data_IF_625416156036
#
_entry.id   IF_625416156036
#
_cell.length_a   1.000
_cell.length_b   1.000
_cell.length_c   1.000
_cell.angle_alpha   90.00
_cell.angle_beta   90.00
_cell.angle_gamma   90.00
#
_symmetry.space_group_name_H-M   'P 1'
#
loop_
_entity.id
_entity.type
_entity.pdbx_description
1 polymer ?
#
# COMPACT_ATOMS: atom_id res chain seq x y z
N UNK A 1 10.23 30.01 -0.78
CA UNK A 1 9.56 29.10 0.22
C UNK A 1 10.82 28.36 0.35
N UNK A 2 11.63 28.19 1.60
CA UNK A 2 12.53 26.62 1.61
C UNK A 2 11.32 25.72 2.00
N UNK A 3 11.57 24.71 0.74
CA UNK A 3 10.83 23.22 1.07
C UNK A 3 11.34 22.13 2.64
N UNK A 4 10.66 22.18 3.12
CA UNK A 4 10.99 21.55 4.46
C UNK A 4 11.54 20.06 3.78
N UNK A 5 12.34 19.27 4.74
CA UNK A 5 12.86 17.99 4.21
C UNK A 5 12.02 17.21 4.26
N UNK A 6 10.79 17.23 4.86
CA UNK A 6 9.55 16.39 4.84
C UNK A 6 8.71 16.19 3.82
N UNK A 7 9.03 17.61 3.36
CA UNK A 7 7.93 17.68 1.74
C UNK A 7 7.84 16.69 0.84
N UNK A 8 9.05 15.95 0.52
CA UNK A 8 8.93 15.02 -0.82
C UNK A 8 8.67 13.36 -0.09
N UNK A 9 8.32 13.42 1.52
CA UNK A 9 7.45 12.45 1.86
C UNK A 9 6.05 12.76 2.03
N UNK A 10 5.51 13.88 2.48
CA UNK A 10 4.09 13.99 2.14
C UNK A 10 3.59 13.77 0.87
N UNK A 11 4.37 14.25 -0.16
CA UNK A 11 3.78 14.45 -1.41
C UNK A 11 4.19 12.80 -1.96
N UNK A 12 4.77 11.99 -2.01
CA UNK A 12 4.39 10.54 -2.10
C UNK A 12 3.30 9.92 -1.70
N UNK A 13 3.22 10.35 -0.28
CA UNK A 13 1.77 9.96 0.02
C UNK A 13 0.44 10.70 -0.15
N UNK A 14 0.66 11.68 -0.84
CA UNK A 14 -0.13 12.37 -1.77
C UNK A 14 -0.21 11.33 -3.17
N UNK A 15 0.17 11.13 -3.92
CA UNK A 15 0.58 10.21 -4.88
C UNK A 15 0.52 9.03 -4.96
N UNK A 16 0.58 8.44 -3.42
CA UNK A 16 -0.46 6.86 -3.42
C UNK A 16 -1.86 7.18 -3.38
N UNK A 17 -2.33 7.79 -2.44
CA UNK A 17 -3.82 8.61 -2.70
C UNK A 17 -4.85 8.66 -4.11
N UNK A 18 -3.60 9.64 -4.79
CA UNK A 18 -3.82 9.96 -6.05
C UNK A 18 -4.57 8.13 -6.58
N UNK A 19 -3.26 7.38 -6.51
CA UNK A 19 -3.65 5.63 -7.22
C UNK A 19 -4.77 5.00 -6.24
N UNK A 20 -4.58 5.19 -5.48
CA UNK A 20 -5.96 4.42 -4.65
C UNK A 20 -7.29 4.95 -4.84
N UNK A 21 -7.42 6.60 -5.13
CA UNK A 21 -8.62 6.80 -5.79
C UNK A 21 -8.74 6.10 -7.56
N UNK A 22 -7.25 5.93 -8.40
CA UNK A 22 -7.56 6.01 -9.88
C UNK A 22 -8.14 3.87 -9.25
N UNK A 23 -7.78 3.39 -9.01
CA UNK A 23 -7.99 2.05 -8.55
C UNK A 23 -9.58 2.14 -8.12
N UNK A 24 -10.20 2.84 -7.68
CA UNK A 24 -11.65 2.90 -7.38
C UNK A 24 -12.31 3.07 -8.78
N UNK A 25 -11.58 3.80 -9.59
CA UNK A 25 -12.01 4.51 -10.68
C UNK A 25 -12.44 3.00 -11.84
N UNK A 26 -11.11 2.65 -12.22
CA UNK A 26 -10.64 0.96 -12.85
C UNK A 26 -11.39 -0.14 -12.49
N UNK A 27 -11.73 0.34 -11.13
CA UNK A 27 -12.52 -0.91 -10.68
C UNK A 27 -14.24 -1.26 -11.05
N UNK A 28 -14.32 0.81 -10.78
CA UNK A 28 -15.68 0.67 -11.10
C UNK A 28 -16.38 0.47 -12.48
N UNK A 29 -15.26 1.19 -13.57
CA UNK A 29 -15.55 0.63 -14.99
C UNK A 29 -15.51 -0.72 -15.24
N UNK A 30 -14.71 -1.49 -14.53
CA UNK A 30 -14.80 -2.75 -14.56
C UNK A 30 -15.98 -3.98 -14.81
N UNK A 31 -16.57 -2.83 -13.18
CA UNK A 31 -18.05 -3.41 -13.15
C UNK A 31 -18.85 -3.43 -14.04
N UNK A 32 -19.10 -2.11 -14.76
CA UNK A 32 -19.96 -1.98 -15.63
C UNK A 32 -20.30 -2.74 -16.63
N UNK A 33 -19.81 -3.64 -17.23
CA UNK A 33 -20.23 -4.88 -17.99
C UNK A 33 -20.87 -6.00 -17.69
N UNK A 34 -21.06 -5.41 -16.13
CA UNK A 34 -21.06 -7.24 -15.28
C UNK A 34 -20.40 -8.40 -15.54
N UNK A 35 -19.07 -8.23 -15.16
CA UNK A 35 -17.75 -8.91 -14.89
C UNK A 35 -18.17 -10.44 -14.27
N UNK A 36 -19.19 -10.11 -13.60
CA UNK A 36 -19.36 -11.77 -12.50
C UNK A 36 -21.09 -12.08 -12.63
N UNK A 37 -21.01 -13.31 -12.71
CA UNK A 37 -22.24 -14.15 -13.12
C UNK A 37 -22.57 -15.01 -12.07
N UNK A 38 -23.79 -14.60 -11.61
CA UNK A 38 -24.03 -15.31 -10.25
C UNK A 38 -24.98 -16.68 -10.73
N UNK A 39 -24.54 -18.13 -9.93
CA UNK A 39 -25.78 -18.89 -10.61
C UNK A 39 -25.81 -20.13 -9.24
N UNK A 40 -26.64 -20.62 -9.25
CA UNK A 40 -27.49 -21.53 -8.39
C UNK A 40 -27.28 -22.56 -9.07
N UNK A 41 -26.24 -23.10 -8.74
CA UNK A 41 -26.09 -25.25 -9.57
C UNK A 41 -26.30 -25.92 -8.57
N UNK A 42 -27.37 -26.69 -9.01
CA UNK A 42 -27.73 -28.17 -8.62
C UNK A 42 -27.02 -28.84 -8.47
N UNK A 43 -26.55 -29.63 -7.42
CA UNK A 43 -25.62 -30.33 -6.94
C UNK A 43 -26.03 -32.00 -7.22
N UNK A 44 -27.31 -31.77 -6.62
CA UNK A 44 -27.95 -33.34 -6.69
C UNK A 44 -29.32 -32.62 -6.31
N UNK A 45 -30.55 -33.76 -5.98
CA UNK A 45 -31.98 -33.82 -6.31
C UNK A 45 -32.45 -32.46 -5.04
N UNK A 46 -31.51 -32.69 -4.16
CA UNK A 46 -31.41 -31.90 -2.77
C UNK A 46 -30.61 -31.10 -2.57
N UNK A 47 -29.73 -30.37 -3.27
CA UNK A 47 -28.53 -29.93 -3.17
C UNK A 47 -28.24 -28.97 -3.86
N UNK A 48 -28.02 -27.80 -3.29
CA UNK A 48 -27.37 -26.91 -4.55
C UNK A 48 -26.57 -26.05 -3.50
N UNK A 49 -25.54 -24.97 -4.99
CA UNK A 49 -24.51 -24.25 -4.48
C UNK A 49 -24.56 -23.09 -5.06
N UNK A 50 -24.47 -21.87 -4.58
CA UNK A 50 -24.25 -20.54 -5.20
C UNK A 50 -22.39 -20.21 -5.28
N UNK A 51 -23.12 -20.00 -7.05
CA UNK A 51 -21.16 -20.23 -7.46
C UNK A 51 -21.60 -18.67 -7.64
N UNK A 52 -20.31 -17.63 -7.71
CA UNK A 52 -20.02 -16.85 -8.38
C UNK A 52 -18.98 -16.72 -9.41
N UNK A 53 -19.38 -16.48 -10.96
CA UNK A 53 -18.13 -16.49 -11.69
C UNK A 53 -17.58 -15.73 -12.21
N UNK A 54 -16.42 -15.53 -12.43
CA UNK A 54 -15.90 -14.35 -12.82
C UNK A 54 -15.40 -14.78 -14.48
N UNK A 55 -16.37 -14.28 -15.08
CA UNK A 55 -16.18 -13.90 -16.75
C UNK A 55 -14.92 -13.34 -17.46
N UNK A 56 -14.47 -11.99 -17.22
CA UNK A 56 -13.66 -11.46 -17.77
C UNK A 56 -12.97 -11.00 -17.14
N UNK A 57 -10.95 -11.44 -17.57
CA UNK A 57 -10.19 -11.43 -16.81
C UNK A 57 -10.23 -10.01 -15.72
N UNK A 58 -9.30 -9.73 -14.64
CA UNK A 58 -9.06 -8.97 -13.80
C UNK A 58 -8.62 -7.82 -14.64
N UNK A 59 -8.87 -6.63 -14.46
CA UNK A 59 -7.77 -5.40 -15.25
C UNK A 59 -6.47 -5.05 -14.91
N UNK A 60 -5.14 -5.75 -15.51
CA UNK A 60 -4.46 -5.38 -15.10
C UNK A 60 -3.29 -3.71 -14.76
N UNK A 61 -4.32 -3.07 -15.03
CA UNK A 61 -4.14 -1.63 -14.27
C UNK A 61 -4.32 -1.34 -12.76
N UNK A 62 -4.66 -2.47 -11.93
CA UNK A 62 -5.27 -2.28 -10.57
C UNK A 62 -4.02 -2.90 -9.91
N UNK A 63 -2.99 -3.27 -11.07
CA UNK A 63 -2.34 -4.71 -10.22
C UNK A 63 -0.99 -3.36 -10.23
N UNK A 64 -1.14 -2.64 -11.37
CA UNK A 64 0.02 -1.35 -11.42
C UNK A 64 0.28 -0.45 -10.67
N UNK A 65 -1.15 0.07 -10.51
CA UNK A 65 -1.70 1.23 -9.35
C UNK A 65 -1.32 0.64 -8.04
N UNK A 66 -1.76 -0.30 -7.64
CA UNK A 66 -1.28 -1.23 -6.18
C UNK A 66 0.04 -1.20 -6.31
N UNK A 67 0.90 -1.54 -7.37
CA UNK A 67 2.60 -1.57 -6.98
C UNK A 67 2.91 0.05 -6.88
N UNK A 68 2.54 1.32 -7.92
CA UNK A 68 2.76 2.47 -7.58
C UNK A 68 2.43 2.96 -5.94
N UNK A 69 1.72 2.92 -5.72
CA UNK A 69 0.98 3.12 -4.47
C UNK A 69 1.38 2.66 -3.06
N UNK A 70 2.10 1.11 -3.00
CA UNK A 70 3.35 0.53 -2.52
C UNK A 70 4.35 1.45 -2.85
N UNK A 71 4.82 1.72 -3.64
CA UNK A 71 5.86 2.13 -4.05
C UNK A 71 6.69 3.34 -3.33
N UNK A 72 5.22 4.20 -3.48
CA UNK A 72 5.36 5.29 -3.03
C UNK A 72 5.08 5.26 -1.15
N UNK A 73 4.57 4.90 -0.66
CA UNK A 73 4.34 4.64 0.68
C UNK A 73 5.63 4.02 1.33
N UNK A 74 6.13 3.41 0.78
CA UNK A 74 7.59 2.40 1.24
C UNK A 74 9.08 3.87 0.87
N UNK A 75 8.85 4.28 -0.49
CA UNK A 75 9.53 5.84 -0.81
C UNK A 75 9.30 6.66 0.47
N UNK A 76 8.35 6.87 0.73
CA UNK A 76 8.07 7.98 1.79
C UNK A 76 8.26 7.76 2.86
N UNK A 77 8.48 6.40 3.38
CA UNK A 77 9.05 5.91 5.22
C UNK A 77 10.27 5.99 5.11
N UNK A 78 11.03 6.11 3.71
CA UNK A 78 12.53 5.58 3.59
C UNK A 78 13.03 7.50 3.59
N UNK A 79 12.57 8.31 3.45
CA UNK A 79 12.06 9.86 3.13
C UNK A 79 12.01 10.42 4.91
N UNK A 80 11.07 9.74 5.34
CA UNK A 80 11.28 10.18 6.68
C UNK A 80 12.40 9.86 7.45
N UNK A 81 13.04 8.75 7.21
CA UNK A 81 14.53 8.44 8.04
C UNK A 81 15.31 9.63 7.41
N UNK A 82 15.47 9.76 6.22
CA UNK A 82 16.19 10.58 5.31
C UNK A 82 16.06 11.92 6.16
N UNK A 83 15.35 12.62 6.15
CA UNK A 83 15.19 13.52 6.64
C UNK A 83 15.22 13.83 8.05
N UNK A 84 14.82 12.54 8.89
CA UNK A 84 15.18 12.98 10.50
C UNK A 84 16.52 12.86 10.47
N UNK A 85 17.45 12.45 10.03
CA UNK A 85 18.83 12.32 9.76
C UNK A 85 19.38 13.35 9.52
N UNK A 86 18.91 14.19 8.60
CA UNK A 86 19.41 15.86 8.21
C UNK A 86 19.25 16.50 9.51
N UNK A 87 17.45 16.71 9.86
CA UNK A 87 17.29 18.08 11.26
C UNK A 87 18.75 16.99 12.46
N UNK A 88 18.34 15.15 12.61
CA UNK A 88 19.42 15.59 14.04
C UNK A 88 20.81 15.79 13.62
N UNK A 89 21.64 15.02 12.50
CA UNK A 89 22.68 16.00 12.45
C UNK A 89 23.70 17.20 11.89
N UNK A 90 22.35 18.12 11.19
CA UNK A 90 22.37 19.43 10.83
C UNK A 90 23.06 19.37 9.42
N UNK A 91 23.09 18.38 8.47
CA UNK A 91 23.76 17.76 7.40
C UNK A 91 22.91 17.92 6.59
N UNK A 92 23.15 18.51 5.05
CA UNK A 92 22.09 18.10 4.17
C UNK A 92 23.47 17.86 3.31
N UNK A 93 23.71 16.75 2.48
CA UNK A 93 22.93 15.41 2.64
C UNK A 93 23.36 14.71 4.01
N UNK A 94 22.67 13.96 5.05
CA UNK A 94 22.91 13.41 5.85
C UNK A 94 23.77 12.37 5.99
N UNK A 95 24.97 12.28 7.08
CA UNK A 95 26.00 10.94 7.69
C UNK A 95 25.63 9.74 7.14
N UNK A 96 25.98 9.46 5.84
CA UNK A 96 25.93 7.94 5.61
C UNK A 96 24.45 7.91 4.83
N UNK A 97 23.93 8.58 3.55
CA UNK A 97 22.64 8.86 3.77
C UNK A 97 22.11 8.01 2.58
N UNK A 98 23.44 7.17 2.12
CA UNK A 98 23.00 5.96 1.15
C UNK A 98 22.60 4.36 1.74
N UNK A 99 22.94 4.41 3.21
CA UNK A 99 22.42 3.48 3.64
C UNK A 99 21.33 3.43 4.87
N UNK A 100 20.56 4.73 4.44
CA UNK A 100 19.85 5.44 5.12
C UNK A 100 18.40 4.88 4.41
N UNK A 101 17.00 3.71 5.44
CA UNK A 101 16.68 3.78 4.91
C UNK A 101 14.71 2.99 6.16
N UNK A 102 14.26 3.10 5.94
CA UNK A 102 12.86 2.97 7.10
C UNK A 102 13.32 1.35 7.58
N UNK A 103 13.81 0.86 8.69
CA UNK A 103 13.71 -0.23 8.94
C UNK A 103 12.66 -1.18 9.09
N UNK A 104 11.99 -2.07 8.32
CA UNK A 104 11.12 -3.40 8.77
C UNK A 104 11.61 -4.55 8.55
N UNK A 105 11.80 -4.76 9.71
CA UNK A 105 12.10 -6.70 10.25
C UNK A 105 11.28 -7.54 11.07
N UNK A 106 11.22 -9.14 10.42
CA UNK A 106 10.53 -9.74 10.64
C UNK A 106 10.92 -10.36 11.95
N UNK A 107 12.30 -10.19 12.59
CA UNK A 107 13.08 -10.56 13.43
C UNK A 107 14.18 -9.70 14.13
N UNK A 108 14.37 -10.08 15.52
CA UNK A 108 14.68 -8.87 16.32
C UNK A 108 16.94 -9.03 16.01
N UNK A 109 17.25 -10.11 15.25
CA UNK A 109 18.48 -10.44 14.77
C UNK A 109 18.79 -9.26 13.60
N UNK A 110 17.86 -9.90 12.91
CA UNK A 110 17.96 -8.54 11.66
C UNK A 110 18.07 -7.21 11.85
N UNK A 111 17.09 -6.87 12.73
CA UNK A 111 17.15 -5.24 13.25
C UNK A 111 18.79 -4.71 14.21
N UNK A 112 19.17 -5.80 14.83
CA UNK A 112 20.64 -5.33 15.51
C UNK A 112 21.32 -5.10 14.98
N UNK A 113 21.44 -6.19 13.65
CA UNK A 113 22.67 -6.53 12.37
C UNK A 113 22.66 -4.76 11.62
N UNK A 114 21.00 -4.32 11.71
CA UNK A 114 20.87 -3.24 10.72
C UNK A 114 20.95 -1.89 11.31
N UNK A 115 21.21 -1.73 12.65
CA UNK A 115 21.47 -0.57 13.51
C UNK A 115 22.15 0.56 12.90
N UNK A 116 23.53 0.15 12.69
CA UNK A 116 24.24 0.88 11.87
C UNK A 116 23.65 2.08 10.88
N UNK A 117 22.39 1.79 9.92
CA UNK A 117 21.89 2.13 9.55
C UNK A 117 21.51 3.41 10.10
N UNK A 118 20.90 3.76 11.26
CA UNK A 118 20.20 4.11 11.88
C UNK A 118 20.68 5.26 13.20
N UNK A 119 22.65 5.31 12.65
CA UNK A 119 23.82 5.70 13.12
C UNK A 119 23.56 7.54 13.46
N UNK A 120 22.74 7.90 12.26
CA UNK A 120 22.72 9.50 12.27
C UNK A 120 21.66 9.87 12.96
N UNK A 121 20.57 9.05 13.65
CA UNK A 121 19.01 9.34 14.10
C UNK A 121 19.54 9.18 15.89
N UNK A 122 18.39 10.60 16.21
CA UNK A 122 18.75 10.55 17.75
C UNK A 122 17.80 8.91 18.18
N UNK A 123 18.49 9.26 19.73
CA UNK A 123 17.79 7.90 20.52
C UNK A 123 16.72 7.43 20.51
N UNK A 124 15.90 8.57 20.87
CA UNK A 124 14.48 8.21 21.35
C UNK A 124 13.60 8.22 19.36
N UNK A 125 14.33 8.54 18.23
CA UNK A 125 13.68 7.57 17.34
C UNK A 125 13.71 6.59 16.91
N UNK A 126 15.10 6.22 17.56
CA UNK A 126 15.72 4.62 16.63
C UNK A 126 14.78 3.63 18.36
N UNK A 127 14.26 4.36 19.36
CA UNK A 127 13.08 3.61 20.40
C UNK A 127 12.09 3.83 19.85
N UNK A 128 11.33 4.47 19.02
CA UNK A 128 9.67 4.81 18.46
C UNK A 128 10.34 3.98 16.98
N UNK A 129 10.96 3.59 16.43
CA UNK A 129 11.35 2.81 15.38
C UNK A 129 11.70 1.28 15.77
N UNK A 130 12.05 1.20 16.81
CA UNK A 130 11.85 -0.26 17.47
C UNK A 130 10.43 -1.00 17.71
N UNK A 131 9.80 0.15 18.46
CA UNK A 131 8.15 -0.51 19.07
C UNK A 131 7.00 -0.60 17.99
N UNK A 132 7.54 -0.54 16.51
CA UNK A 132 6.64 -0.04 15.89
C UNK A 132 7.06 -1.90 14.96
N UNK A 133 8.13 -2.15 15.20
CA UNK A 133 9.15 -3.24 14.32
C UNK A 133 7.59 -4.51 14.21
N UNK A 134 7.54 -5.46 13.06
CA UNK A 134 6.81 -6.99 12.89
C UNK A 134 7.08 -7.69 13.88
N UNK A 135 8.42 -7.90 14.39
CA UNK A 135 8.82 -8.97 15.75
C UNK A 135 8.19 -8.33 16.74
N UNK A 136 7.46 -7.21 16.99
CA UNK A 136 7.23 -6.37 18.65
C UNK A 136 5.75 -6.60 18.38
N UNK A 137 5.15 -7.04 17.52
CA UNK A 137 3.58 -6.71 17.58
C UNK A 137 2.92 -8.21 17.12
N UNK A 138 1.86 -8.14 16.68
CA UNK A 138 0.85 -9.22 16.16
C UNK A 138 0.91 -8.93 14.18
N UNK A 139 2.07 -9.87 14.02
CA UNK A 139 2.49 -10.19 12.68
C UNK A 139 1.56 -9.79 11.73
N UNK A 140 -0.06 -10.28 11.77
CA UNK A 140 -0.82 -10.12 11.18
C UNK A 140 -1.41 -8.67 11.20
N UNK A 141 -1.51 -8.13 11.97
CA UNK A 141 -2.05 -7.08 12.37
C UNK A 141 -0.91 -5.87 12.12
N UNK A 142 0.43 -6.32 12.16
CA UNK A 142 1.21 -4.90 12.00
C UNK A 142 1.37 -4.42 10.27
N UNK A 143 0.74 -3.02 9.88
CA UNK A 143 0.64 -2.15 9.18
C UNK A 143 1.92 -2.32 8.15
N UNK A 144 3.13 -1.95 9.14
CA UNK A 144 4.62 -1.92 8.15
C UNK A 144 4.90 -3.42 7.89
N UNK A 145 4.55 -4.32 8.35
CA UNK A 145 5.04 -5.80 8.10
C UNK A 145 4.13 -6.16 6.66
N UNK A 146 2.92 -5.64 6.63
CA UNK A 146 2.01 -5.90 5.81
C UNK A 146 2.80 -5.01 4.24
N UNK A 147 3.34 -3.67 4.31
CA UNK A 147 3.50 -2.82 3.28
C UNK A 147 4.52 -3.64 2.93
N UNK A 148 6.04 -3.84 3.38
CA UNK A 148 6.69 -4.29 3.42
C UNK A 148 6.30 -5.78 2.84
N UNK A 149 5.78 -6.83 3.02
CA UNK A 149 5.63 -8.22 2.28
C UNK A 149 5.11 -7.60 0.99
N UNK A 150 4.23 -6.98 1.17
CA UNK A 150 3.38 -6.51 -0.40
C UNK A 150 4.37 -6.04 -1.50
N UNK A 151 5.07 -5.17 -0.49
CA UNK A 151 5.87 -4.65 -1.62
C UNK A 151 7.44 -4.96 -2.16
N UNK A 152 7.34 -6.52 -1.68
CA UNK A 152 8.14 -7.16 -1.54
C UNK A 152 7.56 -8.59 -3.15
N UNK A 153 6.32 -8.86 -2.39
CA UNK A 153 5.84 -9.85 -3.82
C UNK A 153 5.64 -8.87 -4.92
N UNK A 154 5.17 -7.96 -5.29
CA UNK A 154 5.06 -7.25 -6.04
C UNK A 154 6.41 -7.12 -7.36
N UNK A 155 7.77 -6.62 -6.60
CA UNK A 155 8.54 -6.58 -7.17
C UNK A 155 9.16 -7.74 -7.92
N UNK A 156 8.94 -8.75 -7.39
CA UNK A 156 9.57 -10.47 -7.22
C UNK A 156 8.86 -11.27 -8.09
N UNK A 157 7.64 -11.68 -7.68
CA UNK A 157 6.77 -12.65 -7.95
C UNK A 157 5.63 -12.56 -8.89
N UNK A 158 4.44 -11.64 -8.64
CA UNK A 158 3.62 -11.66 -9.39
C UNK A 158 2.78 -10.21 -9.30
N UNK A 159 1.79 -9.67 -10.08
CA UNK A 159 0.73 -8.70 -9.95
C UNK A 159 0.03 -8.87 -8.76
N UNK A 160 0.38 -8.33 -7.53
CA UNK A 160 -0.74 -8.74 -6.22
C UNK A 160 -1.99 -8.10 -5.99
N UNK A 161 -2.96 -7.86 -6.80
CA UNK A 161 -3.79 -7.75 -7.18
C UNK A 161 -4.60 -8.73 -8.49
N UNK A 162 -4.73 -9.46 -8.15
CA UNK A 162 -5.06 -10.66 -9.17
C UNK A 162 -6.45 -11.63 -9.01
N UNK A 163 -7.22 -11.30 -8.05
CA UNK A 163 -8.45 -11.56 -7.92
C UNK A 163 -9.71 -10.74 -7.35
N UNK A 164 -10.44 -11.40 -6.98
CA UNK A 164 -11.50 -10.60 -6.34
C UNK A 164 -12.16 -11.52 -4.85
N UNK A 165 -12.72 -10.75 -4.27
CA UNK A 165 -13.40 -11.37 -2.78
C UNK A 165 -15.02 -10.68 -3.10
N UNK A 166 -16.03 -11.37 -2.07
CA UNK A 166 -16.88 -11.11 -2.20
C UNK A 166 -17.06 -10.52 -0.56
N UNK A 167 -16.75 -8.94 -0.62
CA UNK A 167 -16.72 -8.82 0.82
C UNK A 167 -17.95 -8.82 1.46
N UNK A 168 -19.17 -8.29 0.99
CA UNK A 168 -20.97 -8.09 1.66
C UNK A 168 -21.54 -9.71 0.88
N UNK A 169 -22.19 -10.23 1.71
CA UNK A 169 -22.97 -11.41 1.05
C UNK A 169 -24.52 -11.25 1.68
N UNK A 170 -25.67 -11.04 1.10
CA UNK A 170 -26.92 -10.83 2.24
C UNK A 170 -27.78 -11.65 1.06
N UNK A 171 -27.51 -12.94 0.55
CA UNK A 171 -28.53 -13.75 -0.62
C UNK A 171 -29.66 -14.06 0.33
N UNK A 172 -30.69 -13.62 -0.68
CA UNK A 172 -32.40 -13.81 -0.40
C UNK A 172 -32.69 -15.12 -1.86
N UNK A 173 -33.25 -16.38 -1.01
CA UNK A 173 -33.56 -17.23 -1.58
C UNK A 173 -35.21 -17.82 -1.14
N UNK A 174 -35.74 -17.80 -2.55
CA UNK A 174 -37.35 -17.96 -2.63
C UNK A 174 -36.83 -19.50 -2.33
N UNK A 175 -37.83 -20.09 -1.25
CA UNK A 175 -37.70 -21.73 -1.39
C UNK A 175 -39.25 -22.11 -1.06
N UNK A 176 -39.33 -23.20 -1.40
CA UNK A 176 -40.73 -23.94 -1.06
C UNK A 176 -41.21 -23.57 0.47
N UNK A 177 -42.55 -23.33 0.37
CA UNK A 177 -42.81 -23.56 2.03
C UNK A 177 -42.96 -24.71 2.97
N UNK A 178 -43.00 -25.67 2.58
CA UNK A 178 -42.59 -27.21 2.74
C UNK A 178 -41.27 -27.92 3.06
N UNK A 179 -39.88 -26.91 2.35
CA UNK A 179 -39.05 -27.24 1.96
C UNK A 179 -37.58 -26.15 2.45
N UNK A 180 -37.65 -26.08 3.75
CA UNK A 180 -36.17 -25.36 4.52
C UNK A 180 -34.79 -26.02 4.60
N UNK A 181 -34.20 -25.22 3.74
CA UNK A 181 -32.67 -25.88 3.74
C UNK A 181 -32.19 -25.65 4.78
N UNK A 182 -30.82 -26.86 5.18
CA UNK A 182 -29.67 -25.63 5.71
C UNK A 182 -28.87 -25.22 4.91
N UNK A 183 -28.65 -24.24 5.18
CA UNK A 183 -27.80 -23.17 4.47
C UNK A 183 -26.12 -23.39 5.25
N UNK A 184 -25.47 -23.36 4.49
CA UNK A 184 -23.55 -23.10 4.68
C UNK A 184 -22.63 -22.43 4.12
N UNK A 185 -22.26 -21.12 5.06
CA UNK A 185 -21.41 -20.38 4.13
C UNK A 185 -19.97 -21.08 3.68
N UNK A 186 -19.88 -20.80 2.42
CA UNK A 186 -18.49 -21.71 1.69
C UNK A 186 -17.09 -20.68 1.71
N UNK A 187 -16.40 -20.69 0.63
CA UNK A 187 -15.63 -19.44 0.36
C UNK A 187 -16.16 -17.92 0.23
N UNK A 188 -14.93 -16.67 0.41
CA UNK A 188 -15.30 -15.19 -0.22
C UNK A 188 -14.48 -15.10 -1.10
N UNK A 189 -13.52 -15.73 -1.44
CA UNK A 189 -12.63 -15.59 -2.80
C UNK A 189 -12.67 -16.06 -4.05
N UNK A 190 -12.81 -15.67 -5.04
CA UNK A 190 -12.56 -15.86 -6.38
C UNK A 190 -11.49 -16.49 -6.71
N UNK A 191 -11.42 -18.28 -7.00
CA UNK A 191 -10.00 -18.38 -7.03
C UNK A 191 -10.47 -19.51 -8.46
N UNK A 192 -9.58 -19.76 -9.21
CA UNK A 192 -9.78 -20.00 -11.01
C UNK A 192 -11.15 -19.39 -11.81
N UNK A 193 -11.30 -18.29 -11.33
CA UNK A 193 -12.48 -17.81 -11.90
C UNK A 193 -13.82 -18.14 -10.93
N UNK A 194 -13.81 -19.08 -10.06
CA UNK A 194 -15.27 -19.13 -9.21
C UNK A 194 -15.14 -19.00 -7.97
N UNK A 195 -16.05 -18.56 -7.27
CA UNK A 195 -16.32 -18.51 -5.92
C UNK A 195 -17.32 -19.73 -5.60
N UNK A 196 -17.14 -20.13 -4.64
CA UNK A 196 -18.30 -21.36 -3.95
C UNK A 196 -18.97 -20.49 -2.94
N UNK A 197 -19.59 -19.33 -2.95
CA UNK A 197 -20.51 -18.82 -1.75
C UNK A 197 -20.91 -19.29 -1.01
N UNK A 198 -21.93 -20.52 -1.47
CA UNK A 198 -22.83 -21.01 0.11
C UNK A 198 -23.62 -22.32 -0.58
N UNK A 199 -24.11 -23.05 -0.07
CA UNK A 199 -24.48 -24.17 -0.24
C UNK A 199 -26.03 -24.10 1.07
N UNK A 200 -27.11 -24.80 -0.17
CA UNK A 200 -28.39 -25.10 0.52
C UNK A 200 -28.76 -26.77 0.26
N UNK A 201 -28.75 -27.05 1.52
CA UNK A 201 -29.10 -28.85 1.91
C UNK A 201 -31.01 -29.14 1.99
N UNK A 202 -31.38 -29.58 1.41
CA UNK A 202 -32.91 -30.02 1.59
C UNK A 202 -33.34 -31.48 2.07
N UNK A 203 -34.43 -31.52 3.15
CA UNK A 203 -34.27 -32.79 3.18
C UNK A 203 -35.17 -33.84 2.42
N UNK A 204 -35.79 -32.81 1.06
CA UNK A 204 -36.69 -33.50 -0.01
C UNK A 204 -35.87 -33.07 -1.24
N UNK A 205 -36.53 -33.53 -2.67
CA UNK A 205 -36.10 -33.44 -3.78
C UNK A 205 -36.64 -31.80 -4.08
N UNK A 206 -35.85 -30.85 -4.45
CA UNK A 206 -36.53 -29.87 -4.75
C UNK A 206 -36.02 -29.27 -6.47
N UNK A 207 -37.09 -28.87 -6.88
CA UNK A 207 -36.52 -28.86 -8.41
C UNK A 207 -36.07 -27.18 -8.98
N UNK A 208 -35.18 -26.98 -9.41
CA UNK A 208 -34.66 -25.42 -9.87
C UNK A 208 -35.73 -24.31 -9.98
N UNK A 209 -37.16 -24.82 -10.52
CA UNK A 209 -37.81 -24.03 -11.00
C UNK A 209 -38.55 -23.53 -9.56
N UNK A 210 -38.65 -24.03 -8.78
CA UNK A 210 -39.29 -24.05 -7.35
C UNK A 210 -38.21 -23.02 -6.54
N UNK A 211 -36.88 -22.76 -7.42
CA UNK A 211 -36.37 -22.02 -6.29
C UNK A 211 -36.24 -20.71 -7.17
N UNK A 212 -35.90 -19.16 -6.31
CA UNK A 212 -35.58 -17.96 -6.41
C UNK A 212 -34.71 -17.45 -5.73
N UNK A 213 -33.98 -16.68 -6.48
CA UNK A 213 -32.53 -15.92 -5.73
C UNK A 213 -32.55 -14.87 -6.07
N UNK A 214 -31.73 -13.80 -5.68
CA UNK A 214 -31.32 -13.09 -5.55
C UNK A 214 -30.06 -12.77 -4.70
N UNK A 215 -28.49 -12.74 -5.18
CA UNK A 215 -27.63 -12.83 -4.51
C UNK A 215 -26.96 -11.91 -3.57
N UNK A 216 -27.49 -10.79 -3.67
CA UNK A 216 -27.55 -9.17 -3.07
C UNK A 216 -25.65 -9.14 -2.19
N UNK A 217 -24.82 -8.88 -3.25
CA UNK A 217 -23.40 -9.47 -2.94
C UNK A 217 -22.79 -7.64 -3.25
N UNK A 218 -21.37 -7.21 -2.23
CA UNK A 218 -20.82 -6.47 -2.77
C UNK A 218 -19.16 -7.12 -2.88
N UNK A 219 -18.62 -7.10 -4.02
CA UNK A 219 -17.43 -7.31 -4.59
C UNK A 219 -16.55 -6.61 -4.74
N UNK A 220 -15.48 -6.79 -3.87
CA UNK A 220 -13.93 -5.78 -3.98
C UNK A 220 -13.01 -6.78 -4.70
N UNK A 221 -11.77 -5.84 -5.66
CA UNK A 221 -10.79 -6.39 -5.74
C UNK A 221 -10.18 -7.03 -4.67
N UNK A 222 -9.34 -8.00 -5.28
CA UNK A 222 -8.18 -8.67 -3.89
C UNK A 222 -6.99 -9.18 -4.20
N UNK A 223 -6.32 -9.63 -3.00
CA UNK A 223 -4.87 -9.88 -3.21
C UNK A 223 -4.91 -11.14 -1.80
N UNK A 224 -4.11 -11.72 -2.85
CA UNK A 224 -4.20 -13.65 -2.31
C UNK A 224 -3.85 -13.43 -0.78
N UNK A 225 -3.16 -12.49 -0.65
CA UNK A 225 -2.08 -12.34 1.06
C UNK A 225 -3.19 -12.16 1.81
N UNK A 226 -3.77 -11.18 1.55
CA UNK A 226 -4.89 -10.41 2.46
C UNK A 226 -6.30 -11.06 2.59
N UNK A 227 -6.53 -11.91 1.40
CA UNK A 227 -7.67 -13.00 1.48
C UNK A 227 -7.15 -14.14 2.69
N UNK A 228 -5.98 -14.31 2.99
CA UNK A 228 -5.53 -15.18 3.66
C UNK A 228 -5.00 -15.18 5.04
N UNK A 229 -5.22 -13.44 5.54
CA UNK A 229 -5.30 -12.95 6.57
C UNK A 229 -6.33 -12.61 7.91
N UNK A 230 -6.00 -13.63 8.97
CA UNK A 230 -7.68 -13.67 9.80
C UNK A 230 -7.86 -11.96 9.88
N UNK A 231 -6.81 -10.96 9.72
CA UNK A 231 -7.36 -9.62 10.50
C UNK A 231 -7.99 -8.60 8.93
N UNK A 232 -7.13 -9.08 8.29
CA UNK A 232 -7.23 -7.95 6.91
C UNK A 232 -8.94 -8.53 6.30
N UNK A 233 -8.67 -9.92 6.07
CA UNK A 233 -9.92 -10.39 4.72
C UNK A 233 -11.41 -10.04 5.56
N UNK A 234 -11.56 -9.06 6.61
CA UNK A 234 -13.06 -8.44 7.02
C UNK A 234 -12.92 -7.07 7.19
N UNK A 235 -11.50 -6.70 6.42
CA UNK A 235 -11.53 -5.09 6.18
C UNK A 235 -11.99 -5.05 4.99
N UNK A 236 -12.85 -3.98 3.80
CA UNK A 236 -13.01 -3.72 2.98
C UNK A 236 -12.16 -3.26 2.27
N UNK A 237 -11.93 -3.71 0.81
CA UNK A 237 -10.00 -3.35 -0.08
C UNK A 237 -9.60 -2.07 0.37
N UNK A 238 -10.56 -0.71 0.20
CA UNK A 238 -10.29 0.33 -0.26
C UNK A 238 -10.24 1.14 1.48
N UNK A 239 -10.83 0.32 2.31
CA UNK A 239 -10.21 0.35 3.69
C UNK A 239 -8.95 0.67 4.36
N UNK A 240 -8.67 -1.10 3.68
CA UNK A 240 -7.28 -1.49 3.95
C UNK A 240 -6.02 -0.59 3.69
N UNK A 241 -6.41 -0.06 2.55
CA UNK A 241 -5.34 0.85 1.46
C UNK A 241 -5.39 2.54 2.72
N UNK A 242 -6.64 3.09 2.85
CA UNK A 242 -7.06 4.45 3.25
C UNK A 242 -6.19 4.45 5.16
N UNK A 243 -6.61 3.05 5.49
CA UNK A 243 -5.68 2.73 7.05
C UNK A 243 -4.15 2.67 6.99
N UNK A 244 -3.48 1.81 5.64
CA UNK A 244 -1.99 1.64 5.61
C UNK A 244 -1.83 3.22 5.15
N UNK A 245 -2.22 4.06 4.30
CA UNK A 245 -2.12 5.83 4.12
C UNK A 245 -1.87 6.51 5.39
N UNK A 246 -3.09 6.50 6.06
CA UNK A 246 -3.47 7.17 7.58
C UNK A 246 -1.95 6.92 8.18
N UNK A 247 -1.62 5.29 8.50
CA UNK A 247 -0.83 5.23 9.24
C UNK A 247 0.86 5.74 8.58
N UNK A 248 1.09 5.50 7.18
CA UNK A 248 2.61 6.02 7.02
C UNK A 248 2.34 8.25 6.91
N UNK A 249 0.72 8.45 7.06
CA UNK A 249 1.07 9.94 6.94
C UNK A 249 1.44 10.36 8.39
N UNK A 250 1.00 9.88 9.20
CA UNK A 250 0.91 9.78 10.68
C UNK A 250 2.13 9.88 11.23
N UNK A 251 3.45 8.36 10.49
CA UNK A 251 4.62 8.30 11.02
C UNK A 251 5.33 10.04 10.42
N UNK A 252 4.99 10.40 8.94
CA UNK A 252 5.89 11.26 8.71
C UNK A 252 5.19 12.55 9.71
N UNK A 253 4.09 12.60 10.38
CA UNK A 253 4.15 14.02 10.91
C UNK A 253 4.35 13.83 12.81
N UNK A 254 4.70 12.36 13.26
CA UNK A 254 5.54 12.32 14.48
C UNK A 254 6.94 12.72 14.07
N UNK A 255 7.76 12.31 12.95
CA UNK A 255 8.95 12.97 12.21
C UNK A 255 9.37 14.25 12.87
N UNK A 256 8.84 14.58 11.87
CA UNK A 256 8.41 16.22 11.34
C UNK A 256 8.51 16.76 12.62
N UNK A 257 7.42 16.64 13.19
CA UNK A 257 6.84 17.29 14.61
C UNK A 257 8.10 17.22 15.95
N UNK A 258 8.86 15.71 15.58
CA UNK A 258 9.78 15.50 16.74
C UNK A 258 10.95 16.38 16.35
N UNK A 259 11.27 16.53 15.40
CA UNK A 259 12.47 17.07 14.56
C UNK A 259 12.24 18.75 14.67
N UNK A 260 11.15 19.07 14.11
CA UNK A 260 11.07 20.33 13.52
C UNK A 260 10.59 21.39 14.56
N UNK A 261 9.25 20.54 15.34
CA UNK A 261 8.40 21.59 16.51
C UNK A 261 7.08 21.59 16.17
N UNK A 262 7.13 21.22 14.52
CA UNK A 262 6.14 21.84 13.93
C UNK A 262 5.70 20.76 12.71
N UNK A 263 4.63 20.68 12.44
CA UNK A 263 4.08 19.76 11.31
C UNK A 263 2.46 20.49 10.77
N UNK A 264 2.18 19.76 9.79
CA UNK A 264 0.95 19.60 9.29
C UNK A 264 0.40 18.58 10.36
N UNK A 265 -1.07 18.84 10.82
CA UNK A 265 -2.26 17.94 10.92
C UNK A 265 -1.35 17.51 12.55
N UNK A 266 -0.49 18.08 13.16
CA UNK A 266 -0.32 18.11 14.68
C UNK A 266 -1.43 17.53 15.83
N UNK A 267 -2.72 17.68 15.32
CA UNK A 267 -3.84 17.54 15.93
C UNK A 267 -3.76 15.63 15.56
N UNK A 268 -3.61 15.04 15.22
CA UNK A 268 -3.92 13.71 14.81
C UNK A 268 -2.92 12.83 15.91
N UNK A 269 -1.86 13.84 17.04
CA UNK A 269 -0.78 13.39 17.14
C UNK A 269 -1.55 13.46 19.05
N UNK A 270 -1.06 12.42 19.68
CA UNK A 270 -2.05 12.86 21.45
C UNK A 270 -1.22 13.90 22.16
N UNK A 271 -2.04 14.80 23.22
CA UNK A 271 -1.11 15.56 23.99
C UNK A 271 -0.45 15.18 24.70
N UNK A 272 -0.44 13.57 24.95
CA UNK A 272 0.97 13.09 26.31
C UNK A 272 1.77 13.34 25.50
N UNK A 273 2.34 12.52 23.52
CA UNK A 273 3.20 12.88 22.85
C UNK A 273 3.77 14.66 22.96
N UNK A 274 2.70 15.08 22.12
CA UNK A 274 3.41 16.43 22.13
C UNK A 274 3.42 17.41 22.95
N UNK A 275 3.50 16.73 24.19
CA UNK A 275 4.31 17.83 25.24
C UNK A 275 5.55 17.21 25.78
N UNK A 276 5.75 15.89 25.25
CA UNK A 276 6.84 15.14 25.32
C UNK A 276 7.87 15.67 24.89
N UNK A 277 7.55 15.91 23.45
CA UNK A 277 8.34 16.79 22.28
C UNK A 277 8.77 17.96 23.06
N UNK A 278 7.42 18.91 23.04
CA UNK A 278 8.15 20.06 23.36
C UNK A 278 8.47 20.22 24.24
N UNK A 279 9.08 19.78 25.78
CA UNK A 279 9.86 19.90 26.56
C UNK A 279 11.43 18.95 26.37
N UNK A 280 11.67 18.23 25.48
CA UNK A 280 12.64 17.71 24.90
C UNK A 280 13.46 18.63 24.20
N UNK A 281 12.56 19.35 23.72
CA UNK A 281 12.98 20.60 22.21
C UNK A 281 13.37 22.19 22.99
N UNK A 282 12.81 22.16 24.24
CA UNK A 282 12.94 23.09 25.06
C UNK A 282 14.24 23.18 25.97
N UNK A 283 14.95 22.04 25.97
CA UNK A 283 16.90 22.38 25.93
C UNK A 283 17.44 22.45 24.48
N UNK A 284 16.73 22.46 23.58
CA UNK A 284 17.78 22.37 22.36
C UNK A 284 18.16 23.40 21.98
N UNK A 285 19.67 23.46 21.37
CA UNK A 285 19.74 24.77 20.18
C UNK A 285 19.49 24.24 18.90
N UNK A 286 19.02 25.39 18.32
CA UNK A 286 18.60 25.20 16.98
C UNK A 286 19.85 25.92 16.36
N UNK A 287 20.42 24.71 15.81
CA UNK A 287 21.56 25.50 14.91
C UNK A 287 20.97 24.77 13.29
N UNK A 288 21.63 25.83 12.20
CA UNK A 288 20.43 26.04 10.70
C UNK A 288 21.55 24.59 10.14
N UNK A 289 21.34 23.89 9.65
CA UNK A 289 21.29 23.06 8.47
C UNK A 289 22.37 23.56 7.37
N UNK A 290 23.53 22.71 7.73
CA UNK A 290 24.85 22.99 6.67
C UNK A 290 24.28 22.00 5.46
N UNK A 291 24.45 23.48 4.33
CA UNK A 291 23.86 22.74 3.18
C UNK A 291 25.17 23.13 2.34
N UNK A 292 25.82 21.89 0.85
CA UNK A 292 26.77 22.46 0.29
C UNK A 292 26.84 23.74 -0.19
N UNK A 293 27.82 24.37 -0.25
CA UNK A 293 28.28 25.87 -0.79
C UNK A 293 27.97 25.11 -2.37
N UNK A 294 27.56 26.52 -3.32
CA UNK A 294 28.03 26.40 -4.75
C UNK A 294 28.99 25.79 -5.09
N UNK A 295 28.80 24.32 -5.77
CA UNK A 295 29.62 23.71 -6.36
C UNK A 295 30.56 25.19 -7.43
N UNK A 296 31.30 25.00 -7.19
CA UNK A 296 32.64 25.88 -8.17
C UNK A 296 32.17 25.61 -9.49
N UNK A 297 31.65 26.17 -10.28
CA UNK A 297 31.07 26.06 -11.49
C UNK A 297 32.47 26.26 -12.42
N UNK A 298 32.46 24.80 -13.08
CA UNK A 298 33.52 24.82 -13.88
C UNK A 298 33.63 24.73 -15.37
N UNK A 299 33.55 26.06 -15.29
CA UNK A 299 33.75 26.13 -17.21
C UNK A 299 34.72 25.38 -17.62
N UNK A 300 34.14 24.13 -18.59
CA UNK A 300 34.97 23.49 -19.21
C UNK A 300 35.40 24.61 -21.10
N UNK A 301 36.86 24.38 -21.15
CA UNK A 301 37.11 25.06 -22.27
C UNK A 301 35.40 25.11 -23.37
N UNK A 302 35.70 25.46 -24.53
CA UNK A 302 34.61 25.30 -25.40
C UNK A 302 35.35 24.04 -26.11
N UNK A 303 34.51 22.88 -26.10
CA UNK A 303 35.45 21.98 -27.51
C UNK A 303 34.85 22.70 -28.70
N UNK A 304 35.98 22.44 -29.45
CA UNK A 304 36.06 23.00 -30.93
C UNK A 304 35.09 22.28 -31.76
N UNK A 305 34.38 23.19 -32.00
CA UNK A 305 33.18 23.20 -32.94
C UNK A 305 33.68 22.32 -34.43
N UNK A 306 33.38 20.95 -34.75
CA UNK A 306 33.93 20.68 -35.89
C UNK A 306 33.43 21.73 -36.91
N UNK A 307 33.79 22.48 -37.88
CA UNK A 307 33.05 23.64 -39.46
C UNK A 307 31.47 22.74 -39.23
N UNK A 308 30.71 23.59 -39.56
CA UNK A 308 29.70 23.49 -39.94
C UNK A 308 29.51 23.01 -41.42
N UNK A 309 29.03 22.12 -41.86
CA UNK A 309 29.29 21.40 -43.48
C UNK A 309 27.63 21.42 -43.75
N UNK A 310 27.19 21.23 -44.90
CA UNK A 310 25.69 20.71 -45.61
C UNK A 310 25.29 19.48 -44.70
N UNK A 311 26.30 18.80 -44.75
CA UNK A 311 26.26 16.96 -44.71
C UNK A 311 26.23 17.22 -43.00
N UNK A 312 26.85 17.93 -41.96
CA UNK A 312 26.27 18.33 -40.58
C UNK A 312 25.16 18.56 -40.44
N UNK A 313 24.45 19.90 -41.32
CA UNK A 313 22.79 19.86 -41.03
C UNK A 313 22.14 19.27 -41.79
N UNK A 314 22.52 18.13 -42.14
CA UNK A 314 21.74 17.30 -43.16
C UNK A 314 21.47 16.06 -42.21
N UNK A 315 22.69 15.91 -41.13
CA UNK A 315 22.31 14.76 -40.52
C UNK A 315 23.25 13.61 -40.88
N UNK A 316 24.13 14.06 -41.73
CA UNK A 316 24.66 12.65 -42.59
C UNK A 316 25.69 12.23 -42.05
N UNK A 317 26.15 12.71 -41.06
CA UNK A 317 27.88 12.65 -39.80
C UNK A 317 27.06 12.34 -39.24
N UNK A 318 26.01 12.34 -38.95
CA UNK A 318 25.85 11.68 -37.20
C UNK A 318 26.30 9.88 -37.37
N UNK A 319 26.52 9.47 -36.44
CA UNK A 319 27.39 7.59 -36.34
C UNK A 319 25.90 7.25 -36.55
N UNK A 320 26.44 6.74 -37.57
CA UNK A 320 25.07 6.00 -37.94
C UNK A 320 25.48 4.45 -37.18
N UNK A 321 24.40 3.80 -36.57
CA UNK A 321 24.67 2.97 -35.21
C UNK A 321 25.14 1.80 -35.92
#
# INVERSE_FOLDING_TARGET
MVSNEFDPARLRVARASEHSAEMAHVWNEFLEPHPFEFRLRRMSIAEYEMQVHLRTPMPPALSVLFGEWLYNLRSALDYVIWAAAVHTSRQYPPPGESALQYPIYDDESSWRRNLYRLAPLAEHHREMLLTMQPFNSNPDGNYLGWLNRLARIDRHRTLAVSTARIAEAEPVIGVPRDAAPVFSWGERTVRNGICRLGRLKFERAVEPEELQYNPRVGIDPEIDEWSASPFWRKIRFLERLRMIELFVAVEITIYEFDTTGNSEKVERLSESFRNEVLQRRASQVEEPIRRPGDIDMKWSDPVTGRESSRSRLLGEDFPSR
#
